data_IF_821344819507
#
_entry.id   IF_821344819507
#
_cell.length_a   1.000
_cell.length_b   1.000
_cell.length_c   1.000
_cell.angle_alpha   90.00
_cell.angle_beta   90.00
_cell.angle_gamma   90.00
#
_symmetry.space_group_name_H-M   'P 1'
#
loop_
_entity.id
_entity.type
_entity.pdbx_description
1 polymer ?
#
# COMPACT_ATOMS: atom_id res chain seq x y z
N UNK A 1 -34.06 -14.61 -58.68
CA UNK A 1 -33.83 -15.15 -57.14
C UNK A 1 -33.26 -16.29 -56.79
N UNK A 2 -33.14 -17.37 -57.50
CA UNK A 2 -32.90 -18.47 -57.07
C UNK A 2 -31.12 -18.71 -56.88
N UNK A 3 -30.31 -17.59 -57.84
CA UNK A 3 -28.56 -17.34 -57.32
C UNK A 3 -28.37 -16.49 -56.43
N UNK A 4 -29.26 -15.39 -56.24
CA UNK A 4 -28.78 -14.19 -55.27
C UNK A 4 -29.26 -15.23 -54.03
N UNK A 5 -30.11 -16.15 -53.73
CA UNK A 5 -29.85 -17.00 -52.30
C UNK A 5 -29.09 -17.81 -52.09
N UNK A 6 -28.50 -18.44 -53.30
CA UNK A 6 -27.19 -19.58 -53.00
C UNK A 6 -26.12 -18.52 -53.01
N UNK A 7 -25.89 -17.46 -53.48
CA UNK A 7 -24.86 -16.80 -53.08
C UNK A 7 -25.09 -15.86 -52.09
N UNK A 8 -25.46 -15.75 -51.15
CA UNK A 8 -25.78 -14.91 -49.88
C UNK A 8 -25.80 -16.21 -49.35
N UNK A 9 -25.94 -17.41 -49.39
CA UNK A 9 -25.82 -18.79 -48.14
C UNK A 9 -24.40 -19.20 -48.45
N UNK A 10 -23.56 -18.78 -49.59
CA UNK A 10 -22.37 -18.94 -49.88
C UNK A 10 -21.48 -18.27 -48.89
N UNK A 11 -21.75 -16.85 -49.15
CA UNK A 11 -21.02 -16.03 -48.16
C UNK A 11 -21.47 -15.67 -46.98
N UNK A 12 -22.73 -16.27 -46.08
CA UNK A 12 -22.97 -16.39 -45.02
C UNK A 12 -22.18 -17.37 -44.48
N UNK A 13 -22.13 -18.58 -44.99
CA UNK A 13 -21.14 -19.68 -44.41
C UNK A 13 -19.53 -18.95 -44.55
N UNK A 14 -19.14 -18.39 -45.68
CA UNK A 14 -17.86 -18.14 -45.60
C UNK A 14 -17.52 -16.96 -44.40
N UNK A 15 -18.60 -16.11 -43.85
CA UNK A 15 -18.13 -15.04 -43.21
C UNK A 15 -18.44 -16.05 -41.68
N UNK A 16 -18.87 -16.81 -41.61
CA UNK A 16 -18.75 -17.81 -40.66
C UNK A 16 -17.70 -18.39 -39.91
N UNK A 17 -17.33 -18.86 -41.02
CA UNK A 17 -16.19 -19.77 -41.17
C UNK A 17 -14.78 -19.14 -40.88
N UNK A 18 -15.04 -17.82 -41.96
CA UNK A 18 -13.93 -17.23 -41.67
C UNK A 18 -13.92 -16.27 -40.29
N UNK A 19 -14.69 -16.09 -39.54
CA UNK A 19 -15.23 -15.20 -38.13
C UNK A 19 -14.44 -16.57 -37.30
N UNK A 20 -14.70 -17.38 -37.50
CA UNK A 20 -14.09 -19.01 -36.30
C UNK A 20 -12.75 -19.17 -36.72
N UNK A 21 -12.21 -18.95 -37.78
CA UNK A 21 -11.04 -18.67 -38.19
C UNK A 21 -10.25 -17.64 -37.55
N UNK A 22 -10.29 -16.64 -37.51
CA UNK A 22 -10.28 -15.28 -37.50
C UNK A 22 -9.89 -14.72 -35.57
N UNK A 23 -11.27 -15.46 -35.19
CA UNK A 23 -11.73 -14.83 -34.03
C UNK A 23 -11.28 -16.48 -32.74
N UNK A 24 -11.95 -17.52 -33.29
CA UNK A 24 -11.37 -18.71 -32.52
C UNK A 24 -9.91 -18.97 -32.56
N UNK A 25 -9.54 -20.10 -34.16
CA UNK A 25 -8.51 -20.25 -34.04
C UNK A 25 -7.13 -19.90 -34.07
N UNK A 26 -7.01 -18.89 -35.49
CA UNK A 26 -5.92 -17.91 -35.41
C UNK A 26 -5.11 -17.03 -34.07
N UNK A 27 -5.87 -16.78 -32.93
CA UNK A 27 -5.32 -16.73 -31.96
C UNK A 27 -4.40 -17.67 -31.13
N UNK A 28 -5.07 -18.74 -31.01
CA UNK A 28 -4.76 -19.85 -30.51
C UNK A 28 -3.17 -19.95 -30.97
N UNK A 29 -3.63 -20.05 -32.47
CA UNK A 29 -2.29 -20.60 -33.50
C UNK A 29 -1.00 -19.46 -33.36
N UNK A 30 -1.35 -18.37 -33.05
CA UNK A 30 0.01 -17.35 -32.61
C UNK A 30 0.64 -17.34 -31.26
N UNK A 31 1.97 -17.66 -31.54
CA UNK A 31 2.69 -17.92 -30.17
C UNK A 31 2.59 -17.03 -29.58
N UNK A 32 2.50 -15.49 -29.52
CA UNK A 32 2.51 -14.28 -29.51
C UNK A 32 1.53 -14.06 -28.27
N UNK A 33 0.17 -15.18 -28.46
CA UNK A 33 -0.84 -14.83 -28.06
C UNK A 33 -0.65 -15.90 -26.46
N UNK A 34 0.72 -16.62 -26.34
CA UNK A 34 0.76 -17.57 -25.41
C UNK A 34 1.89 -17.06 -24.91
N UNK A 35 2.27 -16.02 -25.00
CA UNK A 35 3.72 -15.40 -23.99
C UNK A 35 3.30 -14.98 -22.78
N UNK A 36 3.45 -16.12 -21.99
CA UNK A 36 3.19 -16.07 -20.35
C UNK A 36 4.60 -15.12 -19.53
N UNK A 37 6.19 -14.89 -20.51
CA UNK A 37 6.54 -13.91 -20.16
C UNK A 37 6.16 -12.84 -19.91
N UNK A 38 6.68 -12.12 -18.89
CA UNK A 38 6.24 -10.74 -17.99
C UNK A 38 7.79 -10.24 -18.28
N UNK A 39 8.05 -8.94 -19.22
CA UNK A 39 9.20 -8.33 -18.75
C UNK A 39 8.90 -7.06 -18.07
N UNK A 40 9.93 -7.25 -16.77
CA UNK A 40 10.09 -6.87 -15.14
C UNK A 40 11.20 -5.84 -15.48
N UNK A 41 10.90 -4.53 -15.78
CA UNK A 41 12.05 -3.62 -15.66
C UNK A 41 11.94 -3.76 -13.89
N UNK A 42 13.41 -4.26 -13.77
CA UNK A 42 13.90 -4.27 -12.35
C UNK A 42 14.78 -3.67 -12.02
N UNK A 43 15.10 -2.94 -10.80
CA UNK A 43 16.03 -2.15 -10.34
C UNK A 43 16.98 -3.06 -10.05
N UNK A 44 18.32 -3.42 -10.35
CA UNK A 44 19.34 -4.67 -9.55
C UNK A 44 19.74 -3.67 -7.91
N UNK A 45 20.18 -4.82 -7.30
CA UNK A 45 21.11 -4.15 -5.84
C UNK A 45 21.45 -2.70 -6.31
N UNK A 46 22.32 -2.79 -7.24
CA UNK A 46 23.33 -1.44 -7.63
C UNK A 46 22.88 0.32 -8.35
N UNK A 47 21.24 -0.40 -8.01
CA UNK A 47 20.16 1.21 -8.77
C UNK A 47 20.08 1.23 -10.20
N UNK A 48 20.42 0.40 -11.18
CA UNK A 48 20.42 0.02 -12.53
C UNK A 48 18.79 -0.27 -13.04
N UNK A 49 18.47 0.01 -14.09
CA UNK A 49 17.36 -0.52 -14.21
C UNK A 49 17.71 -1.52 -15.29
N UNK A 50 17.45 -3.11 -15.11
CA UNK A 50 17.64 -4.11 -16.04
C UNK A 50 16.45 -4.81 -16.33
N UNK A 51 16.08 -5.16 -17.26
CA UNK A 51 14.95 -5.97 -17.85
C UNK A 51 15.35 -7.75 -17.59
N UNK A 52 14.26 -8.14 -16.37
CA UNK A 52 14.11 -9.13 -16.19
C UNK A 52 13.02 -10.03 -16.27
N UNK A 53 12.95 -11.52 -17.59
CA UNK A 53 11.97 -12.11 -18.31
C UNK A 53 11.60 -12.33 -17.21
N UNK A 54 10.46 -12.54 -16.38
CA UNK A 54 9.78 -13.58 -15.45
C UNK A 54 8.63 -13.71 -16.04
N UNK A 55 8.17 -14.70 -16.17
CA UNK A 55 7.22 -16.11 -16.41
C UNK A 55 5.82 -15.55 -15.41
N UNK A 56 4.89 -15.29 -16.07
CA UNK A 56 4.00 -14.68 -14.83
C UNK A 56 3.17 -16.11 -14.24
N UNK A 57 3.27 -16.09 -12.57
CA UNK A 57 2.66 -17.14 -11.96
C UNK A 57 0.90 -17.54 -12.34
N UNK A 58 0.82 -18.62 -12.15
CA UNK A 58 -0.79 -18.91 -12.35
C UNK A 58 -1.19 -18.31 -10.63
N UNK A 59 -2.62 -18.23 -10.78
CA UNK A 59 -3.09 -17.60 -9.25
C UNK A 59 -3.25 -19.01 -8.59
N UNK A 60 -3.07 -18.84 -7.38
CA UNK A 60 -3.51 -19.81 -6.42
C UNK A 60 -4.90 -19.63 -5.94
N UNK A 61 -5.10 -20.94 -5.42
CA UNK A 61 -7.02 -21.04 -5.45
C UNK A 61 -7.48 -19.89 -4.09
N UNK A 62 -6.83 -19.46 -3.84
CA UNK A 62 -7.42 -18.15 -2.86
C UNK A 62 -7.80 -17.28 -4.09
N UNK A 63 -6.73 -16.71 -4.62
CA UNK A 63 -6.80 -15.76 -5.79
C UNK A 63 -7.68 -16.18 -6.97
N UNK A 64 -8.02 -17.25 -7.64
CA UNK A 64 -8.92 -17.61 -8.10
C UNK A 64 -10.40 -17.67 -7.84
N UNK A 65 -10.60 -17.84 -6.82
CA UNK A 65 -12.30 -18.06 -5.46
C UNK A 65 -11.87 -16.11 -5.83
N UNK A 66 -10.86 -15.12 -5.39
CA UNK A 66 -11.54 -14.25 -5.01
C UNK A 66 -11.68 -13.17 -6.90
N UNK A 67 -10.91 -13.93 -7.72
CA UNK A 67 -11.35 -13.54 -9.12
C UNK A 67 -12.94 -14.26 -9.29
N UNK A 68 -13.10 -14.92 -8.98
CA UNK A 68 -14.64 -15.46 -9.52
C UNK A 68 -15.95 -14.85 -8.63
N UNK A 69 -15.75 -14.46 -7.64
CA UNK A 69 -15.99 -13.33 -6.69
C UNK A 69 -16.19 -12.37 -7.39
N UNK A 70 -14.93 -11.22 -7.88
CA UNK A 70 -15.24 -10.53 -8.68
C UNK A 70 -15.72 -10.26 -9.88
N UNK A 71 -15.52 -11.41 -10.39
CA UNK A 71 -16.59 -11.53 -11.57
C UNK A 71 -18.41 -11.80 -11.15
N UNK A 72 -18.35 -12.10 -10.16
CA UNK A 72 -20.06 -12.60 -9.58
C UNK A 72 -20.48 -11.30 -9.68
N UNK A 73 -19.92 -10.26 -8.71
CA UNK A 73 -20.24 -9.45 -7.96
C UNK A 73 -20.05 -8.16 -8.87
N UNK A 74 -20.00 -8.40 -10.16
CA UNK A 74 -19.42 -7.03 -11.51
C UNK A 74 -18.73 -6.06 -10.96
N UNK A 75 -17.88 -6.21 -10.27
CA UNK A 75 -16.64 -5.39 -9.88
C UNK A 75 -16.04 -4.98 -10.98
N UNK A 76 -15.92 -5.59 -12.20
CA UNK A 76 -15.15 -5.27 -13.53
C UNK A 76 -16.28 -4.29 -14.16
N UNK A 77 -17.52 -4.32 -13.92
CA UNK A 77 -18.35 -2.93 -14.95
C UNK A 77 -17.76 -1.54 -14.59
N UNK A 78 -17.29 -1.43 -12.75
CA UNK A 78 -16.94 -0.15 -12.47
C UNK A 78 -15.31 0.29 -12.81
N UNK A 79 -14.67 -1.27 -12.46
CA UNK A 79 -13.37 -1.10 -12.17
C UNK A 79 -12.63 -2.46 -13.59
N UNK A 80 -12.07 -1.49 -14.40
CA UNK A 80 -11.61 -2.38 -15.75
C UNK A 80 -10.56 -2.73 -14.81
N UNK A 81 -10.03 -3.94 -15.86
CA UNK A 81 -8.24 -4.49 -15.74
C UNK A 81 -7.35 -4.04 -16.22
N UNK A 82 -7.97 -2.54 -17.05
CA UNK A 82 -6.58 -2.62 -18.31
C UNK A 82 -6.61 -0.84 -18.32
N UNK A 83 -5.15 -0.53 -18.02
CA UNK A 83 -5.09 0.99 -18.50
C UNK A 83 -4.23 0.80 -19.21
N UNK A 84 -5.35 1.68 -20.34
CA UNK A 84 -4.93 2.05 -21.76
C UNK A 84 -3.73 3.31 -22.36
N UNK A 85 -3.30 3.00 -23.20
CA UNK A 85 -1.68 4.16 -23.52
C UNK A 85 -3.03 5.32 -24.11
N UNK A 86 -3.80 5.55 -23.15
CA UNK A 86 -4.69 6.98 -23.73
C UNK A 86 -3.55 7.98 -22.95
N UNK A 87 -4.10 9.29 -23.41
CA UNK A 87 -3.24 10.68 -22.63
C UNK A 87 -4.12 10.62 -21.24
N UNK A 88 -2.81 10.83 -20.01
CA UNK A 88 -3.19 10.89 -19.22
C UNK A 88 -3.27 9.66 -18.20
N UNK A 89 -3.90 8.88 -18.27
CA UNK A 89 -3.94 7.66 -17.43
C UNK A 89 -2.77 7.35 -16.97
N UNK A 90 -1.85 7.43 -17.63
CA UNK A 90 -0.20 6.97 -16.88
C UNK A 90 -0.18 7.69 -15.89
N UNK A 91 -0.25 9.01 -15.34
CA UNK A 91 -0.22 10.46 -14.34
C UNK A 91 -1.29 9.95 -13.41
N UNK A 92 -2.54 9.61 -13.66
CA UNK A 92 -3.86 9.68 -12.90
C UNK A 92 -3.20 7.88 -11.57
N UNK A 93 -3.00 7.16 -12.64
CA UNK A 93 -3.17 5.55 -12.30
C UNK A 93 -2.25 5.03 -12.01
N UNK A 94 -1.41 5.06 -12.48
CA UNK A 94 0.36 3.88 -12.41
C UNK A 94 0.64 4.45 -13.82
N UNK A 95 1.62 2.97 -14.20
CA UNK A 95 2.32 2.83 -15.57
C UNK A 95 1.22 1.77 -16.55
N UNK A 96 1.30 2.45 -17.83
CA UNK A 96 -0.02 1.63 -18.44
C UNK A 96 0.41 -0.14 -18.31
N UNK A 97 -0.87 -1.05 -18.93
CA UNK A 97 -0.75 -2.03 -18.66
C UNK A 97 0.55 -2.60 -20.12
N UNK A 98 0.73 -3.78 -19.15
CA UNK A 98 1.94 -4.69 -20.09
C UNK A 98 1.30 -5.89 -20.51
N UNK A 99 1.77 -6.68 -21.78
CA UNK A 99 1.15 -7.92 -22.26
C UNK A 99 1.11 -9.20 -21.27
N UNK A 100 1.92 -9.39 -20.42
CA UNK A 100 2.55 -10.02 -19.39
C UNK A 100 1.67 -10.15 -18.69
N UNK A 101 0.65 -9.19 -18.13
CA UNK A 101 -0.25 -9.06 -16.59
C UNK A 101 -0.66 -9.98 -16.85
N UNK A 102 -1.66 -10.40 -17.61
CA UNK A 102 -2.64 -10.99 -18.16
C UNK A 102 -2.89 -12.46 -18.78
N UNK A 103 -1.92 -12.88 -18.21
CA UNK A 103 -1.41 -14.48 -19.16
C UNK A 103 -2.09 -15.70 -18.40
N UNK A 104 -2.42 -14.86 -17.54
CA UNK A 104 -3.63 -16.19 -16.46
C UNK A 104 -5.08 -15.77 -16.59
N UNK A 105 -5.10 -14.86 -17.29
CA UNK A 105 -7.00 -14.52 -17.07
C UNK A 105 -8.04 -14.40 -18.18
N UNK A 106 -8.62 -15.56 -18.02
CA UNK A 106 -9.62 -15.89 -18.47
C UNK A 106 -11.47 -16.24 -18.27
N UNK A 107 -12.19 -15.00 -18.33
CA UNK A 107 -12.07 -14.21 -19.36
C UNK A 107 -11.62 -12.83 -19.33
N UNK A 108 -10.29 -12.25 -20.36
CA UNK A 108 -9.70 -10.66 -19.73
C UNK A 108 -10.84 -9.84 -19.58
N UNK A 109 -10.86 -9.07 -18.28
CA UNK A 109 -12.12 -8.11 -17.97
C UNK A 109 -11.50 -6.66 -17.88
N UNK A 110 -10.92 -5.78 -19.18
CA UNK A 110 -10.65 -5.40 -19.84
C UNK A 110 -11.38 -4.26 -19.77
N UNK A 111 -12.95 -4.51 -19.93
CA UNK A 111 -14.50 -3.52 -20.06
C UNK A 111 -14.15 -2.07 -21.04
N UNK A 112 -15.08 -1.53 -21.07
CA UNK A 112 -15.19 -0.44 -22.00
C UNK A 112 -15.26 0.89 -21.56
N UNK A 113 -16.14 0.96 -19.80
CA UNK A 113 -16.36 1.63 -19.10
C UNK A 113 -15.56 1.68 -17.89
N UNK A 114 -14.99 2.98 -17.41
CA UNK A 114 -14.76 3.08 -16.26
C UNK A 114 -15.11 4.18 -15.29
N UNK A 115 -15.46 3.72 -14.07
CA UNK A 115 -16.37 4.80 -13.02
C UNK A 115 -15.48 4.70 -12.16
N UNK A 116 -14.67 3.34 -11.81
CA UNK A 116 -13.81 3.53 -10.32
C UNK A 116 -12.23 3.60 -11.00
N UNK A 117 -11.78 3.36 -9.58
CA UNK A 117 -9.82 3.65 -10.19
C UNK A 117 -9.64 1.69 -10.99
N UNK A 118 -9.03 1.77 -11.50
CA UNK A 118 -7.90 0.59 -12.50
C UNK A 118 -7.72 -0.23 -11.18
N UNK A 119 -8.18 -1.18 -10.64
CA UNK A 119 -7.72 -1.85 -9.90
C UNK A 119 -6.39 -3.25 -10.15
N UNK A 120 -5.80 -2.78 -11.05
CA UNK A 120 -4.44 -2.90 -11.40
C UNK A 120 -3.55 -2.10 -11.27
N UNK A 121 -3.86 -1.35 -10.23
CA UNK A 121 -2.78 0.12 -9.70
C UNK A 121 -3.01 -0.03 -8.33
N UNK A 122 -3.90 -0.50 -8.04
CA UNK A 122 -4.62 0.13 -6.79
C UNK A 122 -3.79 -1.40 -5.50
N UNK A 123 -4.00 -2.49 -5.73
CA UNK A 123 -2.89 -3.34 -5.23
C UNK A 123 -1.65 -2.82 -4.32
N UNK A 124 -1.65 -3.16 -3.27
CA UNK A 124 -0.54 -2.51 -2.04
C UNK A 124 -0.68 -1.24 -1.68
N UNK A 125 -1.77 -0.52 -2.02
CA UNK A 125 -2.25 1.23 -2.10
C UNK A 125 -2.52 1.36 -1.08
N UNK A 126 -3.22 0.34 -0.60
CA UNK A 126 -4.47 0.37 0.77
C UNK A 126 -4.02 -1.07 1.32
N UNK A 127 -3.90 -1.03 2.78
CA UNK A 127 -4.23 -2.13 3.76
C UNK A 127 -5.81 -3.12 3.39
N UNK A 128 -4.86 -4.16 3.82
CA UNK A 128 -6.55 -5.13 3.67
C UNK A 128 -7.55 -4.60 4.35
N UNK A 129 -6.99 -3.77 5.58
CA UNK A 129 -8.14 -3.48 6.36
C UNK A 129 -9.11 -2.31 5.86
N UNK A 130 -8.43 -1.39 4.84
CA UNK A 130 -8.87 -0.41 4.29
C UNK A 130 -9.68 -0.89 3.59
N UNK A 131 -9.46 -2.06 2.75
CA UNK A 131 -10.41 -2.53 1.37
C UNK A 131 -11.46 -3.67 2.59
N UNK A 132 -11.69 -4.10 3.21
CA UNK A 132 -12.40 -4.36 4.33
C UNK A 132 -13.40 -2.85 4.65
N UNK A 133 -12.90 -1.66 5.02
CA UNK A 133 -14.04 -0.99 5.33
C UNK A 133 -14.09 -0.29 3.79
N UNK A 134 -13.90 -0.41 3.21
CA UNK A 134 -14.65 0.25 1.37
C UNK A 134 -15.31 -0.89 1.33
N UNK A 135 -15.14 -2.14 1.61
CA UNK A 135 -16.28 -2.96 0.90
C UNK A 135 -17.34 -2.78 1.98
N UNK A 136 -17.08 -2.48 3.39
CA UNK A 136 -18.21 -2.13 3.97
C UNK A 136 -19.19 -1.16 4.09
N UNK A 137 -18.79 0.30 3.97
CA UNK A 137 -19.33 1.24 3.89
C UNK A 137 -18.15 1.87 3.01
N UNK A 138 -18.13 2.09 1.16
CA UNK A 138 -17.47 2.91 0.85
C UNK A 138 -17.22 4.37 1.35
N UNK A 139 -17.94 4.62 1.60
CA UNK A 139 -18.70 6.67 2.50
C UNK A 139 -17.56 6.54 2.94
N UNK A 140 -17.14 5.60 3.82
CA UNK A 140 -16.25 5.86 5.12
C UNK A 140 -14.90 6.06 4.74
N UNK A 141 -14.25 5.84 3.82
CA UNK A 141 -12.82 5.98 3.28
C UNK A 141 -12.93 6.65 2.18
N UNK A 142 -13.50 6.92 1.16
CA UNK A 142 -13.99 7.48 -0.04
C UNK A 142 -15.56 8.27 0.38
N UNK A 143 -15.23 9.74 0.76
CA UNK A 143 -16.68 9.87 0.99
C UNK A 143 -17.34 10.18 -0.23
N UNK A 144 -17.21 10.30 -1.61
CA UNK A 144 -17.57 10.79 -2.77
C UNK A 144 -17.83 9.42 -3.69
N UNK A 145 -17.93 8.06 -2.96
CA UNK A 145 -17.86 7.03 -3.41
C UNK A 145 -18.98 6.31 -3.49
N UNK A 146 -19.41 6.20 -5.14
CA UNK A 146 -20.90 5.98 -6.01
C UNK A 146 -20.58 4.05 -5.69
N UNK A 147 -19.64 3.64 -5.06
CA UNK A 147 -19.32 2.31 -4.98
C UNK A 147 -20.78 1.57 -4.16
N UNK A 148 -21.49 0.36 -4.66
CA UNK A 148 -22.35 -0.27 -3.19
C UNK A 148 -21.56 -0.75 -2.42
N UNK A 149 -22.57 -1.08 -0.98
CA UNK A 149 -21.85 -1.77 -0.13
C UNK A 149 -22.07 -3.28 -0.30
N UNK A 150 -21.14 -3.71 0.56
CA UNK A 150 -20.97 -5.28 0.41
C UNK A 150 -20.87 -6.22 1.68
N UNK A 151 -22.07 -5.58 2.44
CA UNK A 151 -22.12 -6.20 3.54
C UNK A 151 -21.87 -7.88 4.07
N UNK A 152 -22.01 -8.65 2.87
CA UNK A 152 -22.01 -10.11 2.64
C UNK A 152 -20.71 -10.66 3.24
N UNK A 153 -19.65 -9.80 2.46
CA UNK A 153 -18.14 -10.32 2.61
C UNK A 153 -18.39 -10.30 3.89
N UNK A 154 -18.86 -10.21 4.87
CA UNK A 154 -18.34 -10.00 6.40
C UNK A 154 -19.32 -11.33 7.50
N UNK A 155 -18.73 -12.05 8.22
CA UNK A 155 -19.38 -12.81 9.42
C UNK A 155 -19.33 -12.19 10.70
N UNK A 156 -19.75 -12.62 11.72
CA UNK A 156 -19.71 -12.16 12.88
C UNK A 156 -19.23 -13.31 13.86
N UNK A 157 -18.10 -12.49 14.78
CA UNK A 157 -17.21 -13.45 15.15
C UNK A 157 -17.96 -14.26 16.13
N UNK A 158 -17.76 -15.62 16.59
CA UNK A 158 -18.47 -16.30 17.83
C UNK A 158 -18.30 -15.47 19.07
N UNK A 159 -17.05 -15.21 19.03
CA UNK A 159 -16.22 -14.80 20.94
C UNK A 159 -16.28 -13.31 20.67
N UNK A 160 -16.89 -12.22 20.31
CA UNK A 160 -17.02 -11.53 20.30
C UNK A 160 -18.33 -9.89 19.73
N UNK A 161 -18.70 -10.88 18.99
CA UNK A 161 -19.49 -10.34 18.02
C UNK A 161 -18.83 -9.56 16.96
N UNK A 162 -18.07 -9.42 16.92
CA UNK A 162 -17.48 -8.37 15.98
C UNK A 162 -17.42 -8.91 14.41
N UNK A 163 -17.64 -7.83 13.58
CA UNK A 163 -17.69 -8.22 12.48
C UNK A 163 -16.24 -8.48 11.39
N UNK A 164 -15.82 -9.69 10.87
CA UNK A 164 -15.11 -9.82 10.59
C UNK A 164 -14.93 -10.72 8.85
N UNK A 165 -14.04 -10.26 7.89
CA UNK A 165 -14.36 -10.89 6.77
C UNK A 165 -14.66 -12.14 6.71
N UNK A 166 -15.71 -12.79 6.07
CA UNK A 166 -15.61 -14.12 5.14
C UNK A 166 -14.85 -14.69 4.69
N UNK A 167 -14.59 -15.84 3.98
CA UNK A 167 -13.57 -16.45 3.47
C UNK A 167 -14.26 -16.06 1.99
N UNK A 168 -14.97 -15.48 1.66
CA UNK A 168 -15.58 -14.48 0.06
C UNK A 168 -14.61 -13.19 0.40
N UNK A 169 -15.06 -12.53 1.40
CA UNK A 169 -14.34 -11.30 1.79
C UNK A 169 -12.85 -11.30 1.54
N UNK A 170 -12.35 -12.42 2.29
CA UNK A 170 -10.35 -12.61 2.33
C UNK A 170 -10.32 -13.18 0.38
N UNK A 171 -10.83 -13.62 0.17
CA UNK A 171 -10.29 -14.28 -1.31
C UNK A 171 -10.60 -12.94 -2.09
N UNK A 172 -11.51 -12.07 -1.98
CA UNK A 172 -11.43 -11.00 -2.97
C UNK A 172 -10.94 -9.50 -2.77
N UNK A 173 -10.59 -9.58 -1.57
CA UNK A 173 -9.60 -8.46 -0.79
C UNK A 173 -8.10 -9.49 -1.40
N UNK A 174 -7.45 -10.75 -1.14
CA UNK A 174 -6.53 -11.21 -1.78
C UNK A 174 -6.01 -10.39 -3.37
N UNK A 175 -7.20 -10.92 -4.01
CA UNK A 175 -7.36 -10.89 -4.87
C UNK A 175 -6.82 -9.72 -5.40
N UNK A 176 -7.84 -8.57 -5.69
CA UNK A 176 -7.51 -7.21 -5.52
C UNK A 176 -5.95 -6.27 -4.89
N UNK A 177 -5.75 -7.61 -4.42
CA UNK A 177 -4.37 -6.89 -3.48
C UNK A 177 -3.28 -7.40 -4.60
N UNK A 178 -3.63 -8.61 -5.18
CA UNK A 178 -2.54 -9.23 -6.08
C UNK A 178 -2.62 -8.38 -7.24
N UNK A 179 -3.49 -7.53 -8.12
CA UNK A 179 -3.80 -6.73 -9.17
C UNK A 179 -2.57 -5.58 -9.16
N UNK A 180 -1.98 -5.88 -9.91
CA UNK A 180 -0.84 -4.77 -10.01
C UNK A 180 0.61 -5.16 -9.87
N UNK A 181 0.35 -6.36 -8.95
CA UNK A 181 1.86 -6.79 -8.45
C UNK A 181 3.00 -7.79 -9.17
N UNK A 182 2.09 -8.36 -10.32
CA UNK A 182 2.96 -9.04 -11.77
C UNK A 182 3.82 -8.00 -11.82
N UNK A 183 3.78 -6.96 -11.91
CA UNK A 183 4.57 -5.46 -12.59
C UNK A 183 5.69 -5.39 -11.54
N UNK A 184 6.51 -6.13 -10.90
CA UNK A 184 7.28 -5.88 -9.69
C UNK A 184 6.76 -4.33 -8.58
N UNK A 185 7.56 -3.90 -8.07
CA UNK A 185 7.57 -2.50 -7.15
C UNK A 185 7.58 -1.50 -7.73
N UNK A 186 7.13 -1.11 -8.70
CA UNK A 186 6.53 -0.05 -9.81
C UNK A 186 6.10 1.28 -8.62
N UNK A 187 5.30 0.70 -7.04
CA UNK A 187 4.67 1.54 -6.38
C UNK A 187 6.45 2.05 -5.70
N UNK A 188 7.08 1.36 -5.46
CA UNK A 188 8.09 2.11 -4.92
C UNK A 188 9.11 3.38 -5.25
N UNK A 189 8.78 3.37 -6.99
CA UNK A 189 9.56 4.09 -7.46
C UNK A 189 8.17 5.47 -8.07
N UNK A 190 7.09 5.16 -7.42
CA UNK A 190 6.29 6.34 -8.10
C UNK A 190 6.79 7.41 -7.35
N UNK A 191 6.31 8.51 -7.97
CA UNK A 191 6.67 9.86 -7.36
C UNK A 191 6.08 10.34 -6.49
N UNK A 192 4.93 9.84 -5.82
CA UNK A 192 4.46 10.66 -4.62
C UNK A 192 5.14 9.83 -2.92
N UNK A 193 5.88 9.07 -3.58
CA UNK A 193 7.19 8.44 -2.66
C UNK A 193 8.41 9.41 -2.15
N UNK A 194 8.45 10.58 -3.08
CA UNK A 194 9.51 11.73 -3.02
C UNK A 194 8.64 12.68 -2.65
N UNK A 195 8.40 13.01 -1.26
CA UNK A 195 8.14 14.20 -1.10
C UNK A 195 8.94 15.24 -0.86
N UNK A 196 9.07 16.08 -2.23
CA UNK A 196 9.93 17.42 -1.94
C UNK A 196 8.90 17.88 -1.23
N UNK A 197 8.46 18.96 -0.78
CA UNK A 197 7.94 20.11 -0.06
C UNK A 197 7.85 21.55 -0.88
N UNK A 198 7.50 22.19 -1.50
CA UNK A 198 8.19 23.71 -1.60
C UNK A 198 7.79 24.54 -0.56
N UNK A 199 6.25 25.25 -0.60
CA UNK A 199 6.03 26.02 0.60
C UNK A 199 4.92 25.50 1.46
N UNK A 200 5.19 25.81 2.29
CA UNK A 200 4.63 24.80 3.60
C UNK A 200 3.22 26.54 4.18
N UNK A 201 1.95 25.92 4.67
CA UNK A 201 0.72 27.50 4.22
C UNK A 201 1.35 27.72 6.13
N UNK A 202 1.28 29.33 6.12
CA UNK A 202 1.22 29.98 7.59
C UNK A 202 0.44 29.17 8.65
N UNK A 203 0.35 28.37 9.38
CA UNK A 203 -0.17 28.08 10.57
C UNK A 203 -1.13 29.69 11.46
N UNK A 204 -2.70 29.97 11.11
CA UNK A 204 -3.05 30.67 10.75
C UNK A 204 -4.95 30.60 11.36
N UNK A 205 -5.74 30.52 12.42
CA UNK A 205 -6.99 30.53 12.81
C UNK A 205 -7.72 30.65 11.43
N UNK A 206 -7.27 31.13 10.24
CA UNK A 206 -8.32 30.60 8.98
C UNK A 206 -7.87 29.41 8.48
N UNK A 207 -6.25 29.07 8.25
CA UNK A 207 -6.14 27.08 7.83
C UNK A 207 -6.38 26.64 8.99
N UNK A 208 -6.57 26.81 10.63
CA UNK A 208 -6.66 26.16 11.35
C UNK A 208 -8.68 25.55 10.80
N UNK A 209 -9.25 26.22 10.73
CA UNK A 209 -10.66 26.06 10.44
C UNK A 209 -11.01 25.55 8.95
N UNK A 210 -9.71 25.85 7.84
CA UNK A 210 -9.95 25.02 7.02
C UNK A 210 -9.45 23.71 7.27
N UNK A 211 -8.25 23.31 7.92
CA UNK A 211 -7.88 22.15 8.16
C UNK A 211 -8.96 21.23 8.75
N UNK A 212 -9.95 22.11 9.76
CA UNK A 212 -10.98 21.49 10.23
C UNK A 212 -12.16 20.75 9.33
N UNK A 213 -12.31 21.25 8.56
CA UNK A 213 -13.38 21.20 7.26
C UNK A 213 -12.55 19.67 6.51
N UNK A 214 -11.52 19.92 6.12
CA UNK A 214 -10.80 19.30 5.67
C UNK A 214 -10.56 17.56 6.34
N UNK A 215 -10.17 17.67 7.81
CA UNK A 215 -10.77 16.54 8.77
C UNK A 215 -11.69 16.27 8.75
N UNK A 216 -12.92 16.92 9.26
CA UNK A 216 -14.49 16.47 8.89
C UNK A 216 -14.52 15.43 7.78
N UNK A 217 -13.97 16.03 6.78
CA UNK A 217 -14.22 15.21 5.79
C UNK A 217 -14.04 13.60 5.20
N UNK A 218 -12.38 13.90 5.43
CA UNK A 218 -11.57 12.82 5.12
C UNK A 218 -10.70 12.11 5.97
N UNK A 219 -11.00 12.33 7.70
CA UNK A 219 -10.28 11.89 8.87
C UNK A 219 -11.03 11.03 9.89
N UNK A 220 -12.10 12.02 10.09
CA UNK A 220 -13.04 12.07 11.20
C UNK A 220 -13.17 10.38 11.37
N UNK A 221 -13.71 9.47 10.21
CA UNK A 221 -14.13 8.63 10.28
C UNK A 221 -13.81 7.48 10.59
N UNK A 222 -12.15 7.23 10.88
CA UNK A 222 -11.23 7.09 11.62
C UNK A 222 -10.56 7.13 12.81
N UNK A 223 -10.05 8.64 12.77
CA UNK A 223 -9.29 9.24 14.02
C UNK A 223 -10.31 9.92 14.97
N UNK A 224 -11.83 9.91 14.84
CA UNK A 224 -12.80 10.65 15.50
C UNK A 224 -12.64 11.97 15.69
N UNK A 225 -13.91 12.12 16.22
CA UNK A 225 -14.51 13.66 16.38
C UNK A 225 -13.52 14.46 16.91
N UNK A 226 -12.75 13.74 18.37
CA UNK A 226 -11.56 14.11 19.44
C UNK A 226 -10.39 14.05 18.78
N UNK A 227 -9.93 13.18 17.73
CA UNK A 227 -8.63 13.02 17.92
C UNK A 227 -8.46 11.93 18.62
N UNK A 228 -9.27 11.40 19.50
CA UNK A 228 -9.02 10.00 20.11
C UNK A 228 -9.08 8.80 19.16
N UNK A 229 -8.70 8.67 18.02
CA UNK A 229 -8.28 7.32 17.21
C UNK A 229 -9.82 6.66 17.44
N UNK A 230 -11.08 6.93 18.16
CA UNK A 230 -11.76 6.06 18.10
C UNK A 230 -13.41 6.62 17.52
N UNK A 231 -12.98 6.43 16.02
CA UNK A 231 -13.80 7.05 14.94
C UNK A 231 -15.24 6.57 14.58
N UNK A 232 -16.27 6.45 13.94
CA UNK A 232 -17.62 6.25 14.30
C UNK A 232 -17.35 5.07 12.65
N UNK A 233 -16.81 4.90 12.11
CA UNK A 233 -16.24 3.94 11.08
C UNK A 233 -16.45 2.58 12.21
N UNK A 234 -17.18 1.69 11.55
CA UNK A 234 -17.12 0.30 12.28
C UNK A 234 -15.65 -0.16 12.25
N UNK A 235 -15.12 0.71 11.28
CA UNK A 235 -13.78 0.19 11.46
C UNK A 235 -12.53 0.02 13.21
N UNK A 236 -13.31 0.83 14.11
CA UNK A 236 -12.62 0.24 15.47
C UNK A 236 -12.55 -1.42 15.47
N UNK A 237 -13.74 -1.87 15.75
CA UNK A 237 -13.83 -3.06 15.37
C UNK A 237 -13.96 -3.86 14.24
N UNK A 238 -13.26 -3.53 12.56
CA UNK A 238 -12.61 -4.21 11.49
C UNK A 238 -10.92 -4.23 11.65
N UNK A 239 -10.60 -3.29 12.35
CA UNK A 239 -9.10 -3.10 12.28
C UNK A 239 -8.27 -4.04 12.86
N UNK A 240 -8.08 -5.34 12.05
CA UNK A 240 -7.58 -6.41 13.25
C UNK A 240 -6.23 -6.14 13.48
N UNK A 241 -5.09 -4.82 12.69
CA UNK A 241 -3.77 -4.62 12.23
C UNK A 241 -3.58 -3.90 12.98
N UNK A 242 -3.73 -2.78 13.15
CA UNK A 242 -3.23 -1.00 13.03
C UNK A 242 -4.55 -0.56 14.03
N UNK A 243 -4.67 -0.18 14.73
CA UNK A 243 -5.47 1.48 14.99
C UNK A 243 -5.08 2.39 15.04
N UNK A 244 -6.10 3.52 14.60
CA UNK A 244 -5.88 4.85 14.16
C UNK A 244 -5.36 5.71 15.46
N UNK A 245 -4.82 6.04 15.09
CA UNK A 245 -3.70 7.45 15.98
C UNK A 245 -4.56 7.87 16.81
N UNK A 246 -4.69 8.04 18.10
CA UNK A 246 -4.87 9.00 18.94
C UNK A 246 -3.48 10.00 19.01
N UNK A 247 -4.47 11.32 18.94
CA UNK A 247 -3.19 12.38 18.05
C UNK A 247 -3.28 13.23 18.97
N UNK A 248 -4.01 12.58 20.41
CA UNK A 248 -4.40 13.79 21.90
C UNK A 248 -3.16 13.63 22.93
N UNK A 249 -2.53 12.24 22.40
CA UNK A 249 -1.40 11.90 22.96
C UNK A 249 -0.04 12.62 22.66
N UNK A 250 -0.01 13.33 21.92
CA UNK A 250 0.98 14.05 20.92
C UNK A 250 2.45 12.84 20.59
N UNK A 251 1.62 11.65 20.50
CA UNK A 251 2.80 10.31 20.17
C UNK A 251 2.54 9.99 18.88
N UNK A 252 3.91 10.28 18.02
CA UNK A 252 4.10 10.02 16.60
C UNK A 252 5.16 9.07 16.36
N UNK A 253 4.64 8.04 15.97
CA UNK A 253 5.46 7.00 15.01
C UNK A 253 7.01 7.41 14.05
N UNK A 254 6.23 7.79 13.27
CA UNK A 254 6.89 8.44 11.84
C UNK A 254 7.63 9.84 12.28
N UNK A 255 8.85 9.85 12.57
CA UNK A 255 9.38 11.31 12.95
C UNK A 255 10.93 11.64 12.04
N UNK A 256 11.37 12.45 11.78
CA UNK A 256 12.73 12.67 11.59
C UNK A 256 13.30 13.27 13.01
N UNK A 257 12.38 13.95 13.68
CA UNK A 257 12.89 14.18 15.62
C UNK A 257 13.49 12.73 16.34
N UNK A 258 14.44 13.46 17.62
CA UNK A 258 14.46 12.27 18.34
C UNK A 258 13.49 11.57 19.02
N UNK A 259 13.53 10.09 19.72
CA UNK A 259 12.80 9.63 20.34
C UNK A 259 12.48 10.76 22.20
N UNK A 260 11.07 10.80 21.75
CA UNK A 260 10.71 11.55 23.19
C UNK A 260 10.07 13.10 22.70
N UNK A 261 10.65 13.46 21.38
CA UNK A 261 10.30 14.60 20.74
C UNK A 261 8.93 14.81 19.92
N UNK A 262 8.48 16.01 19.75
CA UNK A 262 7.01 15.90 18.86
C UNK A 262 7.40 15.72 17.26
N UNK A 263 7.06 15.04 16.52
CA UNK A 263 6.98 15.44 15.29
C UNK A 263 7.46 17.12 14.20
N UNK A 264 7.88 17.13 13.74
CA UNK A 264 7.96 18.69 12.62
C UNK A 264 6.62 18.42 11.94
N UNK A 265 6.14 19.43 11.46
CA UNK A 265 4.98 19.44 10.31
C UNK A 265 5.09 18.85 8.95
N UNK A 266 6.55 18.86 9.05
CA UNK A 266 7.20 17.92 7.55
C UNK A 266 6.94 16.20 7.90
N UNK A 267 7.18 16.04 8.74
CA UNK A 267 6.70 14.34 9.42
C UNK A 267 5.24 14.27 9.22
N UNK A 268 4.57 14.86 9.17
CA UNK A 268 3.17 15.02 9.28
C UNK A 268 2.77 14.92 8.15
N UNK A 269 3.28 15.91 7.50
CA UNK A 269 3.00 16.38 5.59
C UNK A 269 3.03 15.19 5.08
N UNK A 270 4.62 14.25 5.34
CA UNK A 270 4.89 13.31 4.98
C UNK A 270 4.16 12.18 5.06
N UNK A 271 3.62 11.61 5.95
CA UNK A 271 2.57 10.89 6.70
C UNK A 271 1.30 11.06 5.81
N UNK A 272 1.11 12.13 6.10
CA UNK A 272 -0.60 12.24 5.13
C UNK A 272 -0.10 11.97 3.77
N UNK A 273 0.54 12.51 3.22
CA UNK A 273 1.20 12.35 2.12
C UNK A 273 0.94 11.34 1.05
N UNK A 274 2.38 10.19 1.81
CA UNK A 274 2.03 8.89 1.49
C UNK A 274 2.05 8.06 2.01
N UNK A 275 0.79 7.98 3.35
CA UNK A 275 0.04 7.01 3.87
C UNK A 275 0.64 6.84 4.56
N UNK A 276 0.34 5.10 5.38
CA UNK A 276 0.90 4.44 6.05
C UNK A 276 0.67 2.61 5.81
N UNK A 277 1.88 2.37 4.75
CA UNK A 277 1.95 0.99 4.21
C UNK A 277 1.33 -0.04 5.09
N UNK A 278 0.60 -1.09 4.04
CA UNK A 278 -0.04 -1.81 5.32
C UNK A 278 -0.97 -1.82 6.17
N UNK A 279 -1.27 -0.73 5.98
CA UNK A 279 -2.74 0.03 6.94
C UNK A 279 -3.73 0.57 6.40
N UNK A 280 -4.57 0.90 7.31
CA UNK A 280 -5.92 1.68 6.84
C UNK A 280 -5.82 2.63 6.42
N UNK A 281 -4.31 3.73 6.76
CA UNK A 281 -4.18 5.11 6.25
C UNK A 281 -3.59 4.89 4.94
N UNK A 282 -4.83 5.39 4.05
CA UNK A 282 -4.15 5.60 2.64
C UNK A 282 -3.41 6.77 2.39
N UNK A 283 -2.60 6.92 1.32
CA UNK A 283 -1.87 8.15 0.91
C UNK A 283 -2.82 9.36 0.55
N UNK A 284 -2.79 10.50 1.23
CA UNK A 284 -3.55 11.43 0.49
C UNK A 284 -3.08 12.41 -0.71
N UNK A 285 -1.85 12.25 -1.13
CA UNK A 285 -1.34 12.85 -2.37
C UNK A 285 -1.81 13.85 -3.22
N UNK A 286 -3.33 13.03 -3.44
CA UNK A 286 -4.14 13.95 -4.59
C UNK A 286 -4.67 14.85 -3.91
N UNK A 287 -5.03 15.32 -2.45
CA UNK A 287 -5.64 16.50 -1.85
C UNK A 287 -4.61 17.73 -2.78
N UNK A 288 -5.09 18.52 -2.93
CA UNK A 288 -4.42 20.20 -2.78
C UNK A 288 -2.95 20.36 -1.61
N UNK A 289 -1.93 20.66 -1.78
CA UNK A 289 -0.73 21.16 -1.18
C UNK A 289 -1.36 21.64 0.42
N UNK A 290 -2.20 22.52 -0.13
CA UNK A 290 -3.17 23.60 0.90
C UNK A 290 -3.83 22.52 1.97
N UNK A 291 -4.56 21.90 1.67
CA UNK A 291 -5.27 21.36 2.27
C UNK A 291 -4.61 20.23 3.33
N UNK A 292 -4.00 19.46 2.65
CA UNK A 292 -2.80 18.91 3.71
C UNK A 292 -2.19 19.13 4.68
N UNK A 293 -1.23 20.62 4.39
CA UNK A 293 -0.98 21.50 5.50
C UNK A 293 -1.87 21.71 6.46
N UNK A 294 -3.22 22.52 6.16
CA UNK A 294 -3.83 23.02 6.72
C UNK A 294 -4.75 22.25 7.90
N UNK A 295 -5.02 21.08 7.51
CA UNK A 295 -5.53 19.93 8.31
C UNK A 295 -4.15 19.07 9.22
N UNK A 296 -3.13 19.52 9.01
CA UNK A 296 -1.89 19.42 10.23
C UNK A 296 -1.86 20.24 11.10
N UNK A 297 -2.36 21.77 10.86
CA UNK A 297 -2.69 22.68 11.68
C UNK A 297 -3.96 22.56 12.59
N UNK A 298 -4.59 21.92 12.57
CA UNK A 298 -5.89 21.47 12.92
C UNK A 298 -5.80 20.11 13.87
N UNK A 299 -4.86 19.05 13.32
CA UNK A 299 -4.36 18.15 13.84
C UNK A 299 -3.31 18.46 15.02
N UNK A 300 -3.01 19.39 15.04
CA UNK A 300 -2.16 20.17 16.05
C UNK A 300 -2.40 20.40 17.67
N UNK A 301 -3.78 21.28 17.08
CA UNK A 301 -4.76 21.42 18.18
C UNK A 301 -5.34 20.43 18.72
N UNK A 302 -5.26 18.96 18.64
CA UNK A 302 -5.61 18.12 19.69
C UNK A 302 -4.59 17.63 21.18
N UNK A 303 -3.22 18.03 20.96
CA UNK A 303 -2.49 17.85 21.58
C UNK A 303 -1.60 19.02 22.52
N UNK A 304 -1.70 19.40 23.72
CA UNK A 304 -1.08 20.71 24.31
C UNK A 304 0.50 20.51 24.15
N UNK A 305 0.74 19.34 24.05
CA UNK A 305 2.66 18.87 23.25
C UNK A 305 3.09 19.87 22.25
N UNK A 306 2.10 20.17 21.47
CA UNK A 306 2.78 21.12 19.96
C UNK A 306 3.18 22.32 20.63
N UNK A 307 2.34 22.63 21.70
CA UNK A 307 2.65 24.32 22.02
C UNK A 307 3.60 24.32 23.57
N UNK A 308 3.46 23.53 24.10
CA UNK A 308 4.72 23.38 25.00
C UNK A 308 5.83 23.07 25.15
N UNK A 309 6.07 22.47 24.11
CA UNK A 309 7.45 21.43 23.68
C UNK A 309 7.74 21.51 21.99
N UNK A 310 8.65 22.55 21.73
CA UNK A 310 9.09 22.75 20.36
C UNK A 310 9.96 21.75 20.30
N UNK A 311 9.68 21.26 18.82
CA UNK A 311 10.39 20.20 18.27
C UNK A 311 11.91 20.38 18.13
N UNK A 312 12.50 19.07 18.23
CA UNK A 312 14.00 18.85 18.52
C UNK A 312 14.55 18.97 17.00
N UNK A 313 15.66 19.41 16.85
CA UNK A 313 16.29 19.54 15.69
C UNK A 313 16.19 17.94 14.88
N UNK A 314 16.27 18.07 13.36
CA UNK A 314 15.85 16.77 13.29
C UNK A 314 17.20 15.46 12.40
N UNK A 315 17.31 14.59 13.36
CA UNK A 315 18.27 13.21 13.20
C UNK A 315 19.43 13.70 11.59
N UNK A 316 20.71 13.92 11.84
CA UNK A 316 21.10 13.97 10.29
C UNK A 316 21.20 12.42 9.97
N UNK A 317 19.90 12.22 8.35
CA UNK A 317 20.27 11.10 8.19
C UNK A 317 21.25 11.72 6.54
N UNK A 318 22.23 10.22 7.10
CA UNK A 318 23.02 10.91 5.66
C UNK A 318 22.85 10.28 4.27
N UNK A 319 23.82 10.40 3.53
CA UNK A 319 23.46 10.03 1.96
C UNK A 319 23.94 8.06 2.14
N UNK A 320 22.42 7.41 1.72
CA UNK A 320 22.72 6.24 2.05
C UNK A 320 23.91 5.67 0.80
N UNK A 321 24.73 4.51 1.54
CA UNK A 321 26.13 4.25 1.00
C UNK A 321 26.01 2.96 -0.31
N UNK A 322 26.62 2.74 -1.39
CA UNK A 322 25.85 1.88 -2.26
C UNK A 322 26.09 0.33 -1.44
N UNK A 323 24.89 -0.13 -1.47
CA UNK A 323 25.01 -1.66 -0.97
C UNK A 323 25.86 -3.07 -1.74
N UNK A 324 26.52 -3.35 -0.55
CA UNK A 324 27.21 -4.44 -1.05
C UNK A 324 26.96 -5.65 -0.33
N UNK A 325 27.72 -6.71 -0.52
CA UNK A 325 27.55 -8.13 -0.03
C UNK A 325 27.98 -8.02 1.12
N UNK A 326 29.24 -7.37 1.19
CA UNK A 326 29.73 -7.41 2.54
C UNK A 326 29.24 -6.85 3.80
N UNK A 327 28.61 -5.37 2.84
CA UNK A 327 27.50 -4.49 3.72
C UNK A 327 26.32 -5.14 4.28
N UNK A 328 25.62 -6.09 3.43
CA UNK A 328 24.39 -6.71 4.26
C UNK A 328 24.84 -7.77 4.86
N UNK A 329 26.05 -8.67 4.67
CA UNK A 329 26.72 -9.37 6.17
C UNK A 329 26.89 -8.95 7.50
N UNK A 330 27.86 -7.83 7.35
CA UNK A 330 27.70 -6.65 8.36
C UNK A 330 26.72 -6.11 8.70
N UNK A 331 25.01 -6.06 8.14
CA UNK A 331 23.88 -6.12 8.66
C UNK A 331 23.27 -7.04 9.56
N UNK A 332 23.83 -8.12 9.00
CA UNK A 332 23.15 -9.36 9.69
C UNK A 332 23.81 -9.70 10.54
N UNK A 333 25.17 -9.64 11.20
CA UNK A 333 25.49 -9.48 12.17
C UNK A 333 24.99 -8.64 13.62
N UNK A 334 25.09 -7.13 13.38
CA UNK A 334 24.39 -5.93 13.47
C UNK A 334 22.98 -6.18 14.44
N UNK A 335 21.85 -7.28 13.25
CA UNK A 335 21.37 -7.53 13.52
C UNK A 335 20.76 -8.88 14.68
N UNK A 336 21.94 -9.70 14.98
CA UNK A 336 22.38 -10.94 15.56
C UNK A 336 22.65 -10.25 16.75
N UNK A 337 23.81 -9.42 16.98
CA UNK A 337 24.19 -8.84 18.14
C UNK A 337 23.56 -8.09 19.15
N UNK A 338 22.46 -7.38 18.18
CA UNK A 338 21.69 -6.05 19.02
C UNK A 338 20.35 -6.93 19.29
N UNK A 339 20.02 -8.02 19.03
CA UNK A 339 19.14 -8.77 19.26
C UNK A 339 17.58 -8.79 18.88
N UNK A 340 17.70 -7.69 17.31
CA UNK A 340 16.64 -7.53 16.92
C UNK A 340 15.69 -8.61 16.39
N UNK A 341 16.28 -9.87 16.46
CA UNK A 341 15.71 -11.23 16.02
C UNK A 341 14.61 -11.71 17.36
N UNK A 342 14.84 -11.17 18.83
CA UNK A 342 13.90 -11.55 19.70
C UNK A 342 12.73 -10.87 19.79
N UNK A 343 12.49 -9.70 18.70
CA UNK A 343 11.17 -9.49 18.47
C UNK A 343 10.52 -9.92 16.64
N UNK A 344 11.55 -9.19 15.99
CA UNK A 344 11.71 -9.84 14.42
C UNK A 344 11.71 -11.32 14.62
N UNK A 345 11.97 -12.28 14.97
CA UNK A 345 12.54 -13.28 14.23
C UNK A 345 14.34 -13.29 13.80
N UNK A 346 14.84 -14.71 13.55
CA UNK A 346 16.00 -14.51 12.60
C UNK A 346 15.99 -14.29 11.30
N UNK A 347 14.34 -14.75 10.67
CA UNK A 347 14.12 -14.29 9.55
C UNK A 347 13.24 -13.71 9.24
N UNK A 348 13.44 -12.61 9.99
CA UNK A 348 12.54 -11.18 9.92
C UNK A 348 10.98 -11.29 9.14
N UNK A 349 10.39 -12.19 10.41
CA UNK A 349 8.95 -13.20 9.83
C UNK A 349 7.90 -12.10 10.90
N UNK A 350 8.50 -11.24 11.88
CA UNK A 350 7.89 -10.82 13.32
C UNK A 350 7.50 -12.00 14.53
N UNK A 351 8.08 -13.04 14.09
CA UNK A 351 7.79 -14.63 15.01
C UNK A 351 9.29 -14.45 15.93
N UNK A 352 9.43 -13.47 16.32
CA UNK A 352 10.80 -13.56 17.01
C UNK A 352 10.03 -14.57 19.01
N UNK A 353 10.53 -14.39 19.96
CA UNK A 353 10.22 -15.43 21.30
C UNK A 353 9.38 -14.19 22.05
N UNK A 354 9.83 -12.82 21.89
CA UNK A 354 8.84 -11.83 22.33
C UNK A 354 7.87 -11.57 21.42
N UNK A 355 7.85 -12.01 19.96
CA UNK A 355 6.79 -11.14 18.93
C UNK A 355 5.15 -10.94 19.88
N UNK A 356 4.66 -12.42 20.50
CA UNK A 356 3.17 -12.40 21.00
C UNK A 356 2.99 -11.66 22.36
N UNK A 357 3.76 -10.63 22.60
CA UNK A 357 3.67 -10.37 24.39
C UNK A 357 3.81 -8.57 23.92
N UNK A 358 4.20 -8.21 22.71
CA UNK A 358 4.12 -6.80 22.64
C UNK A 358 3.08 -6.44 22.86
N UNK A 359 3.29 -4.93 23.37
CA UNK A 359 2.15 -4.06 23.53
C UNK A 359 2.52 -2.32 23.61
N UNK A 360 1.91 -1.75 22.84
CA UNK A 360 2.01 -0.03 22.72
C UNK A 360 1.16 0.50 23.83
N UNK A 361 1.56 1.84 24.16
CA UNK A 361 1.79 2.53 24.99
C UNK A 361 0.48 2.95 25.98
N UNK A 362 -0.54 2.59 24.65
CA UNK A 362 -1.91 2.69 24.61
C UNK A 362 -2.38 1.06 25.26
N UNK A 363 -1.81 -0.14 25.63
CA UNK A 363 -2.31 -1.40 25.98
C UNK A 363 -2.95 -2.21 24.61
N UNK A 364 -2.64 -1.87 23.58
CA UNK A 364 -3.07 -2.79 22.62
C UNK A 364 -2.02 -3.69 22.33
N UNK A 365 -2.02 -4.65 21.73
CA UNK A 365 -1.18 -5.43 20.61
C UNK A 365 -0.61 -5.32 19.89
N UNK A 366 0.61 -5.02 19.55
CA UNK A 366 1.91 -4.66 18.45
C UNK A 366 2.28 -5.59 18.13
N UNK A 367 2.02 -6.64 17.24
CA UNK A 367 3.29 -7.53 16.57
C UNK A 367 4.27 -6.89 15.53
N UNK A 368 5.69 -6.89 16.08
CA UNK A 368 6.56 -6.66 14.96
C UNK A 368 5.98 -6.88 13.86
N UNK A 369 6.44 -6.18 13.02
CA UNK A 369 6.92 -6.10 11.68
C UNK A 369 7.66 -7.53 11.01
N UNK A 370 6.81 -7.70 9.75
CA UNK A 370 6.98 -8.98 8.75
C UNK A 370 7.88 -8.52 7.87
N UNK A 371 9.27 -8.36 7.54
CA UNK A 371 10.27 -7.62 6.47
C UNK A 371 10.15 -8.68 5.38
N UNK A 372 9.54 -9.87 5.92
CA UNK A 372 9.55 -10.99 4.62
C UNK A 372 8.34 -10.12 3.71
N UNK A 373 7.68 -9.35 4.02
CA UNK A 373 6.45 -9.15 3.35
C UNK A 373 7.12 -7.85 2.19
N UNK A 374 8.30 -7.50 2.31
CA UNK A 374 8.54 -6.35 1.67
C UNK A 374 7.67 -4.89 1.90
N UNK A 375 7.11 -4.79 2.88
CA UNK A 375 5.92 -4.19 2.85
C UNK A 375 6.24 -2.82 4.50
N UNK A 376 6.70 -1.75 4.25
CA UNK A 376 7.63 -0.98 5.22
C UNK A 376 6.15 -0.07 5.51
N UNK A 377 6.21 0.16 7.05
CA UNK A 377 4.71 1.14 7.22
C UNK A 377 5.47 2.65 7.00
N UNK A 378 7.08 2.82 7.32
CA UNK A 378 7.83 4.69 6.93
C UNK A 378 8.06 4.63 5.45
N UNK A 379 7.64 3.59 4.40
CA UNK A 379 8.51 3.85 3.65
C UNK A 379 9.62 2.93 2.77
N UNK A 380 9.43 2.41 1.99
CA UNK A 380 10.61 1.68 0.92
C UNK A 380 12.05 2.14 0.82
N UNK A 381 12.27 3.26 1.06
CA UNK A 381 13.60 3.10 0.64
C UNK A 381 14.45 3.32 1.44
N UNK A 382 15.60 3.18 1.42
CA UNK A 382 16.63 2.62 2.50
C UNK A 382 16.64 3.91 3.65
N UNK A 383 16.61 5.11 3.08
CA UNK A 383 16.82 7.05 4.24
C UNK A 383 15.37 6.24 5.09
N UNK A 384 14.15 5.94 4.47
CA UNK A 384 12.86 5.84 5.38
C UNK A 384 13.10 4.06 6.54
N UNK A 385 13.90 3.34 6.44
CA UNK A 385 14.09 2.27 7.12
C UNK A 385 15.03 3.04 8.29
N UNK A 386 16.35 3.42 7.73
CA UNK A 386 17.45 3.68 8.75
C UNK A 386 16.80 5.03 9.60
N UNK A 387 16.00 5.74 8.95
CA UNK A 387 15.00 7.15 10.48
C UNK A 387 14.49 5.70 10.72
N UNK A 388 13.49 4.82 10.85
CA UNK A 388 13.02 4.07 11.35
C UNK A 388 13.82 3.83 12.68
N UNK A 389 14.36 2.86 13.11
CA UNK A 389 15.09 2.29 13.97
C UNK A 389 16.08 3.21 14.46
N UNK A 390 16.77 4.78 13.71
CA UNK A 390 17.31 5.87 14.09
C UNK A 390 16.14 6.49 15.02
N UNK A 391 15.35 6.66 15.19
CA UNK A 391 14.29 7.32 15.65
C UNK A 391 13.39 7.13 16.78
N UNK A 392 13.37 5.51 16.20
CA UNK A 392 12.73 4.69 17.15
C UNK A 392 11.17 5.28 16.99
N UNK A 393 10.17 4.36 17.57
CA UNK A 393 8.66 4.47 17.10
C UNK A 393 7.90 5.00 18.26
N UNK A 394 8.06 6.10 18.34
CA UNK A 394 7.55 6.53 20.04
C UNK A 394 5.82 5.93 20.00
N UNK A 395 5.59 5.04 21.36
CA UNK A 395 4.22 4.98 22.08
C UNK A 395 4.24 3.05 21.67
N UNK A 396 5.61 2.54 20.89
CA UNK A 396 5.63 1.57 20.78
C UNK A 396 7.33 0.26 21.52
N UNK A 397 7.38 -0.55 21.19
CA UNK A 397 8.14 -1.55 22.10
C UNK A 397 9.76 -1.19 20.99
N UNK A 398 9.81 -0.43 19.49
CA UNK A 398 10.19 -0.11 19.10
C UNK A 398 11.37 1.13 19.54
N UNK A 399 12.70 0.97 19.73
CA UNK A 399 13.05 1.99 20.33
C UNK A 399 14.29 2.32 19.52
N UNK A 400 14.64 3.97 19.78
CA UNK A 400 15.61 4.30 19.44
C UNK A 400 17.44 3.55 19.21
N UNK A 401 17.33 3.26 18.42
CA UNK A 401 19.21 3.00 18.01
C UNK A 401 20.21 3.97 17.88
N UNK A 402 19.79 5.18 17.87
CA UNK A 402 20.69 6.45 17.45
C UNK A 402 22.49 6.59 17.89
N UNK A 403 22.06 6.27 19.15
CA UNK A 403 23.06 6.36 20.37
C UNK A 403 23.90 4.46 20.58
N UNK A 404 23.34 3.72 19.73
CA UNK A 404 23.39 2.53 20.03
C UNK A 404 24.51 1.92 19.19
N UNK A 405 24.85 2.58 18.00
CA UNK A 405 25.83 2.53 17.12
C UNK A 405 26.88 3.28 17.23
N UNK A 406 27.97 2.49 16.83
CA UNK A 406 29.21 3.00 16.75
C UNK A 406 29.65 3.93 15.35
N UNK A 407 29.15 4.17 14.61
CA UNK A 407 28.90 4.66 13.16
C UNK A 407 27.65 4.74 12.91
N UNK A 408 27.46 5.37 11.97
CA UNK A 408 26.63 5.51 10.91
C UNK A 408 26.63 4.47 9.83
N UNK A 409 27.71 3.96 9.40
CA UNK A 409 27.96 2.33 8.49
C UNK A 409 27.13 1.54 9.25
N UNK A 410 26.49 1.31 10.65
CA UNK A 410 26.51 0.20 10.96
C UNK A 410 25.00 -0.05 10.91
N UNK A 411 24.19 1.66 11.05
CA UNK A 411 22.73 1.48 10.59
C UNK A 411 22.60 1.57 9.41
N UNK A 412 23.49 1.53 8.59
CA UNK A 412 23.64 1.60 6.70
C UNK A 412 23.29 -0.05 7.11
N UNK A 413 24.68 -0.80 7.22
CA UNK A 413 24.40 -2.15 7.09
C UNK A 413 23.13 -2.57 7.85
N UNK A 414 22.60 -2.63 8.38
CA UNK A 414 21.31 -3.19 9.31
C UNK A 414 20.26 -2.77 8.32
N UNK A 415 20.19 -1.79 7.86
CA UNK A 415 19.16 -1.17 7.01
C UNK A 415 19.05 -1.98 5.85
N UNK A 416 20.33 -1.82 5.15
CA UNK A 416 20.46 -3.50 3.86
C UNK A 416 19.82 -4.49 4.08
N UNK A 417 20.51 -5.30 5.36
CA UNK A 417 19.97 -6.51 6.08
C UNK A 417 18.69 -6.74 5.94
N UNK A 418 17.98 -5.60 6.66
CA UNK A 418 16.27 -5.87 6.70
C UNK A 418 16.13 -6.07 5.32
N UNK A 419 16.49 -4.81 4.33
CA UNK A 419 15.83 -4.72 3.34
C UNK A 419 16.19 -6.07 1.98
N UNK A 420 17.34 -7.24 2.50
CA UNK A 420 17.61 -8.14 1.88
C UNK A 420 16.51 -9.01 2.36
N UNK A 421 15.87 -9.37 3.61
CA UNK A 421 14.98 -10.37 4.00
C UNK A 421 13.57 -9.65 3.50
N UNK A 422 13.18 -9.02 2.33
CA UNK A 422 12.24 -9.30 1.85
C UNK A 422 12.13 -9.88 0.87
N UNK A 423 11.27 -10.66 0.54
CA UNK A 423 10.87 -11.77 -0.30
C UNK A 423 11.14 -11.53 -1.79
N UNK A 424 11.39 -10.63 -2.57
CA UNK A 424 11.77 -10.16 -3.67
C UNK A 424 13.63 -10.00 -3.43
N UNK A 425 13.99 -10.41 -2.53
CA UNK A 425 15.53 -11.08 -2.41
C UNK A 425 16.59 -9.61 -2.75
N UNK A 426 16.14 -8.21 -2.34
CA UNK A 426 17.27 -7.35 -3.27
C UNK A 426 16.60 -5.60 -2.50
N UNK A 427 17.70 -5.12 -2.05
CA UNK A 427 18.15 -3.72 -1.31
C UNK A 427 17.16 -2.79 -2.28
#
# INVERSE_FOLDING_TARGET
MKQAKLIALIAGFGFFFLALMLQGIFPYLMKESQVKTVTKTVRTSLGELTEVKAEAAPYTELLLKGRQIYIREGCWYCHSQYLRPTAGENRRWGPVSEFGEYAHDLPHLFGTRRIGPDLTRVGGKYGDDWHAAHFFDPRMVVPDSVMPEFPWFFRKEPVDGRRVLSEEGKAVTAYVQNLGMRKGKWRDAFSYQIVEWGSSSIESTASIEHGRAVYKRRCIGCHGEKGDGKGTAPGTVLFAIALPRDFTAGVYKFRTTPTGSVPLDSDIYRTITVGIRGTAMPPWFNLPEEDRWDVIHFIKTFSPDFKQYPPDAPIPIGRPPKPTPDLIARGKKVFEEMKCWECHGHEGRGDGPASGTQVDDFGNKIPPANFTLGVFKSGPRPADIFRTFMTGLSGTPMPSFVDSFSSPDEGWALTYFVLSLSADGRP
#
